data_IF_453814135080
#
_entry.id   IF_453814135080
#
_cell.length_a   1.000
_cell.length_b   1.000
_cell.length_c   1.000
_cell.angle_alpha   90.00
_cell.angle_beta   90.00
_cell.angle_gamma   90.00
#
_symmetry.space_group_name_H-M   'P 1'
#
loop_
_entity.id
_entity.type
_entity.pdbx_description
1 polymer ?
#
# COMPACT_ATOMS: atom_id res chain seq x y z
N UNK A 1 8.73 13.63 23.34
CA UNK A 1 7.99 13.22 21.94
C UNK A 1 8.58 12.99 20.76
N UNK A 2 9.20 12.13 20.02
CA UNK A 2 9.65 12.66 19.06
C UNK A 2 9.00 12.66 18.00
N UNK A 3 8.74 14.17 17.33
CA UNK A 3 8.28 14.36 16.34
C UNK A 3 8.21 13.51 14.60
N UNK A 4 7.57 12.95 14.49
CA UNK A 4 7.30 12.17 13.20
C UNK A 4 6.95 12.83 12.36
N UNK A 5 7.60 12.94 10.73
CA UNK A 5 7.30 13.29 9.50
C UNK A 5 6.30 12.08 9.32
N UNK A 6 5.54 13.02 7.99
CA UNK A 6 4.18 12.37 7.84
C UNK A 6 3.91 12.48 6.47
N UNK A 7 3.92 11.72 5.54
CA UNK A 7 3.17 12.63 3.80
C UNK A 7 2.07 11.22 4.23
N UNK A 8 0.76 12.17 3.75
CA UNK A 8 -0.68 11.95 3.89
C UNK A 8 -0.71 11.54 2.49
N UNK A 9 -1.12 10.00 2.49
CA UNK A 9 -2.39 9.00 1.03
C UNK A 9 -3.48 9.27 0.69
N UNK A 10 -4.34 10.19 -0.22
CA UNK A 10 -5.33 9.95 -0.41
C UNK A 10 -5.48 9.03 -1.10
N UNK A 11 -6.74 8.23 -1.10
CA UNK A 11 -7.34 7.20 -1.97
C UNK A 11 -8.55 7.81 -2.90
N UNK A 12 -8.87 7.81 -3.85
CA UNK A 12 -10.47 7.86 -4.59
C UNK A 12 -11.68 6.97 -4.24
N UNK A 13 -12.65 7.40 -4.17
CA UNK A 13 -13.70 6.15 -3.99
C UNK A 13 -14.15 6.01 -5.03
N UNK A 14 -13.86 6.94 -6.20
CA UNK A 14 -14.50 6.78 -7.03
C UNK A 14 -13.40 6.18 -8.37
N UNK A 15 -12.23 5.26 -7.92
CA UNK A 15 -11.37 4.89 -8.44
C UNK A 15 -11.49 3.50 -7.90
N UNK A 16 -11.86 2.20 -9.03
CA UNK A 16 -11.59 0.90 -8.19
C UNK A 16 -10.08 0.44 -7.75
N UNK A 17 -9.74 0.55 -8.61
CA UNK A 17 -7.98 0.71 -8.58
C UNK A 17 -7.41 0.94 -6.87
N UNK A 18 -7.85 2.69 -6.74
CA UNK A 18 -7.22 2.78 -5.36
C UNK A 18 -8.09 2.29 -4.32
N UNK A 19 -9.63 1.98 -4.52
CA UNK A 19 -10.16 1.56 -3.53
C UNK A 19 -9.81 -0.30 -3.40
N UNK A 20 -9.24 -0.91 -4.28
CA UNK A 20 -8.42 -2.21 -4.09
C UNK A 20 -7.09 -1.72 -3.27
N UNK A 21 -6.31 -1.07 -3.85
CA UNK A 21 -4.96 -0.53 -3.31
C UNK A 21 -5.18 -0.41 -1.63
N UNK A 22 -6.08 -0.02 -1.47
CA UNK A 22 -6.53 1.19 -0.04
C UNK A 22 -6.62 -0.57 0.82
N UNK A 23 -7.24 -0.98 0.63
CA UNK A 23 -8.39 -2.77 1.16
C UNK A 23 -6.86 -3.09 1.12
N UNK A 24 -6.06 -3.37 -0.02
CA UNK A 24 -5.37 -4.01 0.28
C UNK A 24 -4.38 -3.86 1.24
N UNK A 25 -3.56 -2.59 1.33
CA UNK A 25 -2.88 -1.97 2.42
C UNK A 25 -3.73 -1.77 4.14
N UNK A 26 -4.77 -2.21 4.16
CA UNK A 26 -5.15 -2.55 5.51
C UNK A 26 -5.01 -3.81 6.15
N UNK A 27 -4.76 -5.03 4.91
CA UNK A 27 -4.72 -5.92 5.31
C UNK A 27 -3.37 -6.26 6.55
N UNK A 28 -2.11 -5.46 6.17
CA UNK A 28 -0.71 -5.24 6.67
C UNK A 28 -1.63 -4.64 7.96
N UNK A 29 -0.70 -5.39 9.45
CA UNK A 29 -0.50 -4.71 10.56
C UNK A 29 0.08 -3.13 10.64
N UNK A 30 1.10 -2.94 10.30
CA UNK A 30 1.91 -1.74 9.73
C UNK A 30 1.99 -1.25 8.44
N UNK A 31 0.96 -0.57 7.67
CA UNK A 31 1.05 -0.48 6.18
C UNK A 31 2.38 0.89 5.72
N UNK A 32 2.57 1.93 6.72
CA UNK A 32 3.28 2.37 6.22
C UNK A 32 4.88 2.54 6.32
N UNK A 33 4.78 1.12 7.19
CA UNK A 33 6.11 0.34 7.32
C UNK A 33 6.76 -0.52 6.05
N UNK A 34 5.24 -1.00 5.68
CA UNK A 34 5.22 -1.90 4.54
C UNK A 34 5.62 -1.19 3.62
N UNK A 35 4.84 0.10 3.11
CA UNK A 35 5.21 0.82 2.08
C UNK A 35 6.69 1.56 2.32
N UNK A 36 7.10 1.81 3.34
CA UNK A 36 8.64 1.84 3.41
C UNK A 36 9.90 1.35 2.72
N UNK A 37 8.86 -0.35 3.41
CA UNK A 37 10.56 -1.15 2.96
C UNK A 37 9.91 -1.56 1.55
N UNK A 38 8.86 -1.46 0.41
CA UNK A 38 8.80 -1.48 -1.00
C UNK A 38 9.85 -0.70 -1.65
N UNK A 39 9.36 0.56 -1.10
CA UNK A 39 10.44 1.96 -1.47
C UNK A 39 11.82 1.66 -1.57
N UNK A 40 12.33 0.86 -0.04
CA UNK A 40 13.76 0.82 -0.07
C UNK A 40 13.68 -0.67 -0.90
N UNK A 41 12.79 -1.16 -1.54
CA UNK A 41 13.40 -2.27 -2.31
C UNK A 41 13.39 -3.65 -0.90
N UNK A 42 13.43 -3.56 -0.37
CA UNK A 42 13.39 -4.95 0.81
C UNK A 42 12.18 -5.88 0.18
N UNK A 43 11.24 -5.00 0.12
CA UNK A 43 9.66 -6.22 -0.26
C UNK A 43 9.94 -5.94 -1.37
N UNK A 44 9.34 -6.76 -2.31
CA UNK A 44 9.12 -6.97 -4.23
C UNK A 44 7.03 -6.01 -3.92
N UNK A 45 7.00 -4.98 -5.08
CA UNK A 45 6.09 -4.21 -5.05
C UNK A 45 4.48 -5.47 -5.67
N UNK A 46 4.68 -6.69 -6.04
CA UNK A 46 3.80 -7.90 -6.23
C UNK A 46 3.11 -8.24 -4.81
N UNK A 47 3.70 -7.74 -3.78
CA UNK A 47 3.08 -8.02 -2.55
C UNK A 47 1.27 -6.69 -2.24
N UNK A 48 1.58 -5.58 -3.05
CA UNK A 48 0.43 -5.40 -3.67
C UNK A 48 -0.20 -5.47 -4.40
N UNK A 49 -0.35 -6.39 -5.42
CA UNK A 49 -1.04 -7.16 -6.42
C UNK A 49 -1.99 -8.19 -5.56
N UNK A 50 -3.22 -7.85 -6.10
CA UNK A 50 -3.99 -8.86 -5.63
C UNK A 50 -3.79 -10.18 -6.65
N UNK A 51 -4.38 -11.19 -6.77
CA UNK A 51 -4.32 -12.55 -7.55
C UNK A 51 -5.28 -12.39 -8.47
N UNK A 52 -6.09 -11.68 -8.82
CA UNK A 52 -6.58 -11.26 -10.30
C UNK A 52 -5.61 -10.66 -10.98
N UNK A 53 -4.74 -10.07 -10.75
CA UNK A 53 -4.01 -8.98 -11.68
C UNK A 53 -2.73 -10.28 -12.72
N UNK A 54 -2.51 -11.44 -11.85
CA UNK A 54 -1.83 -12.66 -12.29
C UNK A 54 -2.98 -13.21 -13.75
N UNK A 55 -4.02 -13.17 -14.00
CA UNK A 55 -4.98 -13.62 -15.06
C UNK A 55 -5.06 -13.17 -16.27
N UNK A 56 -4.35 -12.07 -16.57
CA UNK A 56 -4.47 -11.23 -17.94
C UNK A 56 -3.01 -11.61 -18.79
#
# INVERSE_FOLDING_TARGET
>A
MASRLVISVEFSKGKPEDLQLYAKLKEFSAPGATIKDILKGNLPLSILKTDEDNSR
#
